data_IF_494506316120
#
_entry.id   IF_494506316120
#
_cell.length_a   1.000
_cell.length_b   1.000
_cell.length_c   1.000
_cell.angle_alpha   90.00
_cell.angle_beta   90.00
_cell.angle_gamma   90.00
#
_symmetry.space_group_name_H-M   'P 1'
#
loop_
_entity.id
_entity.type
_entity.pdbx_description
1 polymer ?
#
# COMPACT_ATOMS: atom_id res chain seq x y z
N UNK A 1 -8.84 0.56 20.57
CA UNK A 1 -7.85 1.97 20.56
C UNK A 1 -8.60 2.70 20.22
N UNK A 2 -9.55 2.74 19.15
CA UNK A 2 -10.53 3.71 18.71
C UNK A 2 -9.23 4.56 17.49
N UNK A 3 -8.64 4.30 16.63
CA UNK A 3 -7.76 4.80 16.17
C UNK A 3 -8.43 4.31 14.63
N UNK A 4 -8.42 5.61 13.54
CA UNK A 4 -9.15 5.30 12.40
C UNK A 4 -8.31 5.88 11.53
N UNK A 5 -6.82 5.81 11.82
CA UNK A 5 -5.74 5.73 10.73
C UNK A 5 -4.35 5.57 11.23
N UNK A 6 -3.56 4.93 10.03
CA UNK A 6 -2.28 4.37 10.66
C UNK A 6 -1.31 5.06 9.49
N UNK A 7 -0.19 5.57 9.52
CA UNK A 7 1.04 5.93 9.08
C UNK A 7 1.68 4.84 9.41
N UNK A 8 2.64 4.45 7.96
CA UNK A 8 3.51 3.57 8.20
C UNK A 8 4.73 3.15 6.97
N UNK A 9 5.96 2.95 6.83
CA UNK A 9 6.72 2.61 5.84
C UNK A 9 6.54 1.99 4.78
N UNK A 10 6.75 1.38 3.90
CA UNK A 10 6.73 0.43 3.09
C UNK A 10 7.72 -0.65 3.73
N UNK A 11 7.00 -1.61 3.97
CA UNK A 11 8.29 -2.49 5.26
C UNK A 11 8.81 -3.29 4.04
N UNK A 12 9.74 -3.73 4.63
CA UNK A 12 10.87 -4.16 3.64
C UNK A 12 11.26 -4.15 2.42
N UNK A 13 11.42 -2.81 1.90
CA UNK A 13 11.32 -2.48 0.47
C UNK A 13 12.74 -1.47 0.65
N UNK A 14 13.19 -1.44 1.95
CA UNK A 14 14.58 -0.59 2.02
C UNK A 14 16.02 -0.66 2.68
N UNK A 15 16.51 -1.60 3.59
CA UNK A 15 17.51 -1.73 3.67
C UNK A 15 17.92 -3.70 3.71
N UNK A 16 16.55 -4.05 3.87
CA UNK A 16 16.31 -5.47 3.56
C UNK A 16 16.27 -5.78 1.93
N UNK A 17 16.28 -5.26 1.01
CA UNK A 17 16.39 -5.36 -0.29
C UNK A 17 15.43 -6.16 -1.37
N UNK A 18 14.36 -6.11 -0.68
CA UNK A 18 13.47 -7.21 -1.09
C UNK A 18 12.66 -6.08 -2.41
N UNK A 19 12.41 -6.77 -3.64
CA UNK A 19 11.95 -5.90 -4.95
C UNK A 19 10.81 -4.80 -4.62
N UNK A 20 11.19 -4.05 -4.58
CA UNK A 20 10.17 -2.61 -4.53
C UNK A 20 8.87 -3.28 -5.21
N UNK A 21 8.58 -3.01 -6.38
CA UNK A 21 7.70 -3.90 -6.92
C UNK A 21 6.35 -4.72 -6.34
N UNK A 22 7.75 -5.87 -5.99
CA UNK A 22 6.30 -7.11 -5.02
C UNK A 22 5.76 -6.30 -3.69
N UNK A 23 6.90 -5.81 -3.02
CA UNK A 23 6.40 -5.41 -1.74
C UNK A 23 5.49 -4.18 -1.90
N UNK A 24 5.40 -3.51 -3.01
CA UNK A 24 4.00 -2.92 -3.21
C UNK A 24 2.91 -3.29 -3.79
N UNK A 25 2.95 -4.46 -4.50
CA UNK A 25 1.88 -5.45 -4.82
C UNK A 25 1.25 -6.22 -3.52
N UNK A 26 1.80 -6.73 -2.59
CA UNK A 26 1.40 -7.25 -1.69
C UNK A 26 1.08 -6.10 0.09
N UNK A 27 1.57 -5.43 -0.25
CA UNK A 27 1.16 -4.16 0.75
C UNK A 27 -0.38 -3.35 0.37
N UNK A 28 -0.41 -3.33 -0.86
CA UNK A 28 -1.58 -2.53 -1.56
C UNK A 28 -3.01 -3.64 -1.46
N UNK A 29 -2.30 -4.91 -2.04
CA UNK A 29 -3.56 -6.09 -2.18
C UNK A 29 -4.35 -6.18 -0.33
N UNK A 30 -2.96 -6.73 0.24
CA UNK A 30 -3.57 -6.63 1.93
C UNK A 30 -4.26 -5.54 2.45
N UNK A 31 -3.77 -4.36 2.28
CA UNK A 31 -4.47 -3.13 2.58
C UNK A 31 -6.22 -2.96 2.74
N UNK A 32 -6.03 -3.30 1.05
CA UNK A 32 -7.43 -2.92 -0.44
C UNK A 32 -8.51 -4.23 0.39
N UNK A 33 -7.77 -5.36 0.43
CA UNK A 33 -8.67 -6.53 0.94
C UNK A 33 -9.68 -6.33 2.49
N UNK A 34 -8.41 -5.83 2.79
CA UNK A 34 -8.59 -5.17 4.75
C UNK A 34 -9.68 -4.25 4.37
N UNK A 35 -9.46 -3.26 3.90
CA UNK A 35 -10.59 -1.85 3.92
C UNK A 35 -12.05 -2.31 3.33
N UNK A 36 -12.04 -3.46 2.10
CA UNK A 36 -13.36 -4.04 1.61
C UNK A 36 -13.76 -5.41 3.08
N UNK A 37 -13.31 -5.57 3.53
CA UNK A 37 -13.35 -6.61 4.82
C UNK A 37 -14.27 -5.54 6.12
N UNK A 38 -13.55 -4.69 6.25
CA UNK A 38 -13.82 -4.03 7.52
C UNK A 38 -14.03 -2.08 6.87
N UNK A 39 -14.94 -2.45 5.95
CA UNK A 39 -15.33 -0.66 4.92
C UNK A 39 -16.20 0.10 6.29
N UNK A 40 -17.04 -0.20 7.30
CA UNK A 40 -17.47 0.58 8.51
C UNK A 40 -16.22 0.84 9.51
N UNK A 41 -14.93 0.64 9.41
CA UNK A 41 -14.36 1.13 10.63
C UNK A 41 -13.62 1.94 9.60
N UNK A 42 -13.97 2.67 8.96
CA UNK A 42 -13.43 4.09 8.27
C UNK A 42 -11.84 4.25 8.30
N UNK A 43 -10.94 3.13 8.00
CA UNK A 43 -10.02 3.57 8.33
C UNK A 43 -8.99 3.97 7.47
N UNK A 44 -7.90 5.15 7.77
CA UNK A 44 -7.44 5.58 6.53
C UNK A 44 -6.32 5.20 6.54
N UNK A 45 -5.19 4.52 5.70
CA UNK A 45 -3.82 4.64 5.28
C UNK A 45 -3.06 5.12 4.85
N UNK A 46 -1.87 5.53 4.92
CA UNK A 46 -0.81 6.43 4.44
C UNK A 46 0.64 5.61 4.52
N UNK A 47 1.00 5.52 3.57
CA UNK A 47 2.42 4.91 2.98
C UNK A 47 3.59 5.67 2.97
N UNK A 48 4.46 5.97 3.98
CA UNK A 48 5.52 7.03 4.30
C UNK A 48 6.49 6.21 3.84
N UNK A 49 6.47 7.10 2.08
CA UNK A 49 8.26 6.56 1.05
C UNK A 49 9.32 7.66 1.35
N UNK A 50 10.47 7.32 0.89
CA UNK A 50 11.67 8.09 1.33
C UNK A 50 11.82 9.45 -0.02
N UNK A 51 11.51 8.36 -1.21
CA UNK A 51 11.83 8.98 -2.34
C UNK A 51 10.54 9.06 -3.37
N UNK A 52 10.12 9.98 -4.47
CA UNK A 52 9.37 10.11 -5.54
C UNK A 52 9.61 8.65 -6.66
N UNK A 53 10.38 8.32 -6.55
CA UNK A 53 10.11 6.90 -7.17
C UNK A 53 9.36 5.98 -6.65
N UNK A 54 9.53 5.38 -5.08
CA UNK A 54 8.88 4.75 -4.53
C UNK A 54 7.58 4.93 -4.55
N UNK A 55 6.84 6.89 -4.67
CA UNK A 55 5.83 7.02 -4.42
C UNK A 55 5.37 7.07 -5.97
N UNK A 56 5.77 7.37 -7.29
CA UNK A 56 4.87 6.89 -8.38
C UNK A 56 5.05 5.49 -8.54
N UNK A 57 5.98 4.90 -8.22
CA UNK A 57 5.62 3.10 -8.86
C UNK A 57 4.41 2.15 -7.73
N UNK A 58 4.45 3.15 -6.91
CA UNK A 58 2.96 2.59 -5.67
C UNK A 58 1.75 2.84 -6.43
N UNK A 59 1.94 4.25 -6.81
CA UNK A 59 0.39 4.89 -7.38
C UNK A 59 0.29 3.89 -9.01
N UNK A 60 1.20 3.69 -9.45
CA UNK A 60 1.00 3.09 -10.64
C UNK A 60 0.58 1.69 -10.58
N UNK A 61 0.99 1.42 -9.55
CA UNK A 61 0.04 -0.18 -9.10
C UNK A 61 -0.92 0.18 -8.20
N UNK A 62 -1.17 0.87 -7.72
CA UNK A 62 -2.59 1.40 -7.28
C UNK A 62 -3.42 1.38 -8.11
N UNK A 63 -3.29 2.25 -9.17
CA UNK A 63 -3.93 2.41 -10.33
C UNK A 63 -4.65 1.12 -11.33
N UNK A 64 -3.45 -0.03 -11.70
CA UNK A 64 -3.64 -0.77 -11.95
C UNK A 64 -4.80 -1.85 -11.28
N UNK A 65 -4.48 -1.80 -9.95
CA UNK A 65 -5.37 -2.88 -9.08
C UNK A 65 -6.85 -2.22 -8.82
N UNK A 66 -6.70 -0.60 -8.93
CA UNK A 66 -8.45 -0.15 -8.96
C UNK A 66 -9.02 -0.61 -10.89
N UNK A 67 -8.27 -0.27 -11.68
CA UNK A 67 -8.81 -0.51 -12.79
C UNK A 67 -9.33 -2.40 -13.34
N UNK A 68 -8.85 -3.40 -12.43
CA UNK A 68 -9.48 -4.57 -12.51
C UNK A 68 -8.16 -4.73 -13.85
N UNK A 69 -7.22 -4.48 -14.40
CA UNK A 69 -5.98 -4.73 -15.04
C UNK A 69 -5.25 -5.23 -14.38
N UNK A 70 -5.00 -6.65 -14.34
CA UNK A 70 -3.93 -7.70 -13.24
C UNK A 70 -2.91 -7.24 -14.57
N UNK A 71 -1.95 -6.44 -13.91
CA UNK A 71 -0.06 -6.74 -14.47
C UNK A 71 0.21 -7.97 -14.85
#
# INVERSE_FOLDING_TARGET
>A
NGCHSIGFPLISAGIYGYPKQQAWDIALRTCLAFMEDFEEAGLSITFAVIDDEMLALGNQILESLKSGNSI
#
